data_IF_952563392028
#
_entry.id   IF_952563392028
#
_cell.length_a   1.000
_cell.length_b   1.000
_cell.length_c   1.000
_cell.angle_alpha   90.00
_cell.angle_beta   90.00
_cell.angle_gamma   90.00
#
_symmetry.space_group_name_H-M   'P 1'
#
loop_
_entity.id
_entity.type
_entity.pdbx_description
1 polymer ?
#
# COMPACT_ATOMS: atom_id res chain seq x y z
N UNK A 1 5.69 -32.15 -8.85
CA UNK A 1 5.86 -31.01 -8.96
C UNK A 1 5.11 -30.59 -7.21
N UNK A 2 6.19 -29.94 -6.59
CA UNK A 2 5.52 -29.80 -5.16
C UNK A 2 4.70 -28.61 -5.27
N UNK A 3 3.82 -28.78 -4.67
CA UNK A 3 3.06 -26.86 -5.17
C UNK A 3 3.50 -26.19 -3.84
N UNK A 4 3.88 -24.97 -4.56
CA UNK A 4 4.45 -23.95 -3.83
C UNK A 4 2.69 -23.05 -2.76
N UNK A 5 2.93 -23.18 -1.68
CA UNK A 5 2.20 -22.88 -0.47
C UNK A 5 3.13 -21.41 -0.54
N UNK A 6 2.03 -20.35 -0.52
CA UNK A 6 2.95 -18.90 -0.28
C UNK A 6 1.34 -18.78 0.65
N UNK A 7 2.13 -18.46 2.23
CA UNK A 7 1.55 -17.59 3.59
C UNK A 7 1.66 -16.46 3.20
N UNK A 8 2.77 -16.06 3.19
CA UNK A 8 3.25 -14.16 3.26
C UNK A 8 3.96 -13.81 2.00
N UNK A 9 3.25 -12.52 1.82
CA UNK A 9 3.19 -11.96 0.34
C UNK A 9 3.97 -10.37 0.69
N UNK A 10 5.33 -10.25 0.48
CA UNK A 10 5.89 -8.96 0.45
C UNK A 10 5.92 -8.19 -0.52
N UNK A 11 5.35 -7.27 -0.78
CA UNK A 11 5.53 -6.56 -1.80
C UNK A 11 6.32 -5.06 -1.70
N UNK A 12 7.24 -4.67 -2.68
CA UNK A 12 8.24 -3.33 -2.71
C UNK A 12 7.35 -2.39 -3.12
N UNK A 13 7.73 -1.05 -2.59
CA UNK A 13 7.89 0.14 -3.56
C UNK A 13 8.51 0.36 -4.93
N UNK A 14 7.53 1.15 -5.33
CA UNK A 14 8.07 1.18 -7.12
C UNK A 14 7.21 2.09 -8.16
N UNK A 15 6.51 2.84 -7.43
CA UNK A 15 6.18 4.18 -7.43
C UNK A 15 5.50 3.73 -8.99
N UNK A 16 4.92 4.06 -10.34
CA UNK A 16 4.46 3.76 -11.36
C UNK A 16 4.81 2.25 -11.91
N UNK A 17 5.83 1.35 -11.83
CA UNK A 17 6.18 0.23 -11.69
C UNK A 17 5.18 -0.69 -11.07
N UNK A 18 4.69 0.18 -10.12
CA UNK A 18 3.96 -0.90 -9.11
C UNK A 18 2.56 -1.67 -10.55
N UNK A 19 2.30 -1.32 -11.46
CA UNK A 19 1.41 -1.48 -11.85
C UNK A 19 1.81 -3.11 -12.57
N UNK A 20 2.96 -3.69 -12.61
CA UNK A 20 3.34 -5.02 -12.73
C UNK A 20 3.07 -5.56 -11.74
N UNK A 21 2.76 -5.98 -10.70
CA UNK A 21 1.91 -6.67 -9.53
C UNK A 21 0.38 -7.38 -10.29
N UNK A 22 -0.13 -6.04 -11.30
CA UNK A 22 -1.46 -6.83 -11.89
C UNK A 22 -0.95 -7.80 -12.47
N UNK A 23 0.23 -8.07 -13.17
CA UNK A 23 0.67 -9.30 -14.13
C UNK A 23 0.85 -10.55 -13.14
N UNK A 24 1.81 -10.13 -11.71
CA UNK A 24 2.04 -11.16 -10.86
C UNK A 24 0.57 -11.09 -9.92
N UNK A 25 -0.64 -10.55 -10.01
CA UNK A 25 -1.69 -11.42 -9.23
C UNK A 25 -2.66 -12.07 -9.95
N UNK A 26 -2.26 -12.15 -11.65
CA UNK A 26 -2.89 -12.73 -12.77
C UNK A 26 -2.34 -14.34 -12.30
N UNK A 27 -1.23 -14.04 -12.55
CA UNK A 27 -0.17 -15.42 -11.90
C UNK A 27 -0.58 -16.26 -10.76
N UNK A 28 -1.09 -15.34 -9.57
CA UNK A 28 -1.25 -16.16 -8.48
C UNK A 28 -2.70 -16.53 -8.47
N UNK A 29 -3.60 -15.87 -9.13
CA UNK A 29 -4.96 -16.50 -9.32
C UNK A 29 -4.55 -17.72 -10.20
N UNK A 30 -3.99 -17.63 -11.21
CA UNK A 30 -4.38 -18.83 -11.82
C UNK A 30 -3.56 -20.40 -11.72
N UNK A 31 -2.57 -19.66 -10.84
CA UNK A 31 -1.91 -20.77 -9.92
C UNK A 31 -2.55 -21.47 -8.40
N UNK A 32 -3.96 -20.24 -8.47
CA UNK A 32 -4.62 -20.43 -7.39
C UNK A 32 -3.65 -20.53 -5.84
N UNK A 33 -2.61 -19.74 -5.93
CA UNK A 33 -1.47 -19.33 -4.95
C UNK A 33 -2.67 -18.46 -3.67
N UNK A 34 -3.05 -16.93 -4.17
CA UNK A 34 -4.15 -16.47 -3.30
C UNK A 34 -4.76 -16.94 -2.38
N UNK A 35 -5.25 -18.07 -2.44
CA UNK A 35 -6.42 -18.64 -1.04
C UNK A 35 -5.49 -18.81 -0.27
N UNK A 36 -4.43 -18.76 -0.06
CA UNK A 36 -2.69 -19.54 1.01
C UNK A 36 -2.56 -18.51 1.76
N UNK A 37 -2.77 -17.21 0.79
CA UNK A 37 -2.00 -16.23 1.73
C UNK A 37 -2.48 -15.61 2.74
N UNK A 38 -2.17 -15.74 4.12
CA UNK A 38 -2.68 -15.32 5.50
C UNK A 38 -2.05 -13.47 6.09
N UNK A 39 -0.82 -13.27 5.48
CA UNK A 39 -0.58 -12.01 5.46
C UNK A 39 0.03 -11.17 4.41
N UNK A 40 -0.11 -9.82 3.67
CA UNK A 40 0.33 -9.38 3.04
C UNK A 40 0.67 -7.64 3.56
N UNK A 41 2.15 -7.84 3.07
CA UNK A 41 3.03 -6.55 3.53
C UNK A 41 3.18 -6.02 2.66
N UNK A 42 2.84 -4.41 2.32
CA UNK A 42 3.59 -3.73 1.02
C UNK A 42 3.97 -2.77 1.76
N UNK A 43 4.82 -1.28 0.65
CA UNK A 43 5.51 -0.01 0.91
C UNK A 43 5.31 0.28 0.15
N UNK A 44 4.72 1.57 -0.36
CA UNK A 44 4.62 2.53 -1.27
C UNK A 44 3.39 2.29 -2.17
N UNK A 45 3.82 2.20 -3.29
CA UNK A 45 3.05 1.41 -4.40
C UNK A 45 2.84 -0.14 -4.20
N UNK A 46 2.99 -1.05 -3.38
CA UNK A 46 3.13 -2.11 -2.50
C UNK A 46 1.81 -1.78 -1.43
N UNK A 47 1.77 -1.06 -0.93
CA UNK A 47 0.85 -0.61 -0.16
C UNK A 47 -0.66 -0.36 -0.74
N UNK A 48 -0.32 -0.01 -1.77
CA UNK A 48 -2.01 0.53 -2.37
C UNK A 48 -2.03 -0.82 -3.44
N UNK A 49 -1.32 -1.86 -4.17
CA UNK A 49 -1.40 -2.72 -4.33
C UNK A 49 -2.22 -4.05 -3.92
N UNK A 50 -1.19 -4.14 -2.22
CA UNK A 50 -1.54 -5.27 -1.54
C UNK A 50 -2.68 -5.06 -1.03
N UNK A 51 -3.02 -3.28 -0.31
CA UNK A 51 -4.25 -3.68 0.15
C UNK A 51 -5.45 -3.66 -0.80
N UNK A 52 -5.67 -3.65 -2.12
CA UNK A 52 -6.39 -3.79 -2.90
C UNK A 52 -6.54 -5.23 -3.21
N UNK A 53 -5.66 -6.25 -3.24
CA UNK A 53 -5.63 -7.48 -2.51
C UNK A 53 -6.11 -8.21 -2.10
N UNK A 54 -6.18 -7.58 -0.67
CA UNK A 54 -5.91 -7.71 0.71
C UNK A 54 -7.69 -8.06 1.03
N UNK A 55 -8.02 -6.68 0.22
CA UNK A 55 -9.45 -6.77 0.28
C UNK A 55 -10.47 -6.95 -1.13
N UNK A 56 -9.84 -8.46 -1.57
CA UNK A 56 -10.43 -9.68 -2.47
C UNK A 56 -11.04 -9.01 -4.18
N UNK A 57 -9.74 -7.77 -4.31
CA UNK A 57 -9.93 -7.26 -5.82
C UNK A 57 -9.42 -8.47 -6.77
N UNK A 58 -9.62 -8.66 -7.53
CA UNK A 58 -9.18 -9.90 -8.78
C UNK A 58 -8.75 -8.77 -9.80
N UNK A 59 -7.59 -9.70 -10.88
CA UNK A 59 -6.99 -9.24 -11.24
C UNK A 59 -8.09 -8.70 -12.41
N UNK A 60 -9.04 -9.16 -12.94
CA UNK A 60 -9.97 -8.75 -14.13
C UNK A 60 -10.20 -6.89 -13.92
N UNK A 61 -10.42 -6.89 -12.28
CA UNK A 61 -11.02 -5.69 -11.74
C UNK A 61 -9.66 -4.88 -11.00
N UNK A 62 -8.63 -4.93 -11.28
CA UNK A 62 -7.61 -4.45 -11.13
C UNK A 62 -7.11 -3.92 -12.86
N UNK A 63 -7.12 -5.06 -13.84
CA UNK A 63 -6.70 -4.59 -14.91
C UNK A 63 -7.72 -3.25 -15.45
N UNK A 64 -8.89 -3.61 -15.29
CA UNK A 64 -10.10 -2.79 -15.63
C UNK A 64 -9.93 -1.46 -15.22
N UNK A 65 -9.74 -1.14 -13.65
CA UNK A 65 -9.45 0.00 -12.70
C UNK A 65 -8.25 0.79 -13.84
N UNK A 66 -6.74 0.20 -13.29
CA UNK A 66 -5.82 0.35 -14.44
C UNK A 66 -6.27 0.89 -15.88
N UNK A 67 -6.53 0.13 -16.61
CA UNK A 67 -6.83 0.61 -17.89
C UNK A 67 -8.13 1.96 -18.02
N UNK A 68 -8.91 1.94 -16.98
CA UNK A 68 -9.97 3.05 -16.76
C UNK A 68 -9.21 4.70 -16.26
N UNK A 69 -7.88 4.33 -15.69
CA UNK A 69 -7.50 5.59 -15.34
C UNK A 69 -6.24 5.99 -16.44
N UNK A 70 -7.02 7.37 -16.87
CA UNK A 70 -6.31 7.84 -17.28
C UNK A 70 -5.16 8.41 -16.52
N UNK A 71 -3.97 7.68 -16.64
CA UNK A 71 -2.89 7.83 -15.45
C UNK A 71 -2.52 9.33 -15.05
N UNK A 72 -2.42 9.89 -16.28
CA UNK A 72 -1.96 11.05 -16.50
C UNK A 72 -2.98 12.18 -15.57
N UNK A 73 -4.24 11.85 -15.07
CA UNK A 73 -5.37 12.54 -14.14
C UNK A 73 -5.16 12.30 -12.86
N UNK A 74 -4.83 11.41 -12.41
CA UNK A 74 -4.46 10.92 -11.08
C UNK A 74 -3.09 11.28 -10.64
N UNK A 75 -2.15 11.31 -11.37
CA UNK A 75 -0.77 11.43 -11.37
C UNK A 75 -0.08 12.86 -12.01
N UNK A 76 -0.92 13.80 -11.25
CA UNK A 76 -0.56 15.27 -11.94
C UNK A 76 0.66 15.01 -11.09
N UNK A 77 1.62 14.77 -11.32
CA UNK A 77 3.05 15.10 -10.92
C UNK A 77 3.59 15.80 -11.80
N UNK A 78 2.94 17.12 -11.78
CA UNK A 78 3.58 18.41 -12.69
C UNK A 78 4.92 18.26 -12.88
N UNK A 79 6.08 18.04 -13.85
CA UNK A 79 7.19 18.18 -13.62
C UNK A 79 7.42 19.28 -13.21
N UNK A 80 6.40 20.57 -13.75
CA UNK A 80 7.21 21.74 -13.44
C UNK A 80 6.78 22.38 -12.19
N UNK A 81 5.80 21.26 -11.17
CA UNK A 81 5.82 22.04 -9.70
C UNK A 81 7.24 21.34 -8.98
N UNK A 82 7.78 20.10 -9.90
CA UNK A 82 9.10 19.92 -9.08
C UNK A 82 10.31 20.93 -9.70
N UNK A 83 10.17 21.62 -10.90
CA UNK A 83 11.21 22.50 -11.29
C UNK A 83 10.93 23.81 -10.62
N UNK A 84 9.66 23.97 -10.09
CA UNK A 84 8.92 25.04 -9.28
C UNK A 84 9.21 25.48 -8.13
N UNK A 85 9.48 23.91 -7.17
CA UNK A 85 9.77 23.63 -5.47
C UNK A 85 10.54 24.51 -4.77
N UNK A 86 11.35 25.60 -5.74
CA UNK A 86 11.75 26.73 -4.84
C UNK A 86 11.27 27.88 -5.07
N UNK A 87 10.17 27.94 -5.62
CA UNK A 87 9.17 29.04 -6.09
C UNK A 87 8.18 28.74 -4.80
N UNK A 88 7.37 27.73 -4.94
CA UNK A 88 5.79 27.84 -4.69
C UNK A 88 6.22 26.91 -3.39
N UNK A 89 6.66 26.19 -2.80
CA UNK A 89 6.82 25.68 -1.16
C UNK A 89 6.00 24.66 -1.35
N UNK A 90 5.23 24.03 -2.58
CA UNK A 90 4.38 22.78 -2.78
C UNK A 90 4.58 21.78 -2.78
N UNK A 91 4.52 20.83 -1.55
CA UNK A 91 3.95 19.73 -1.68
C UNK A 91 2.79 19.66 -2.78
N UNK A 92 2.51 18.46 -3.58
CA UNK A 92 1.29 17.63 -3.38
C UNK A 92 0.52 17.51 -2.52
N UNK A 93 -0.35 17.70 -2.17
CA UNK A 93 -1.09 17.58 -1.22
C UNK A 93 -1.71 15.96 -1.24
N UNK A 94 -1.50 15.52 -1.72
CA UNK A 94 -1.79 13.67 -2.28
C UNK A 94 -3.04 13.30 -2.33
N UNK A 95 -3.76 14.45 -2.47
CA UNK A 95 -5.43 14.32 -2.32
C UNK A 95 -6.18 13.81 -3.05
N UNK A 96 -5.60 13.60 -4.19
CA UNK A 96 -6.31 12.75 -5.63
C UNK A 96 -6.06 11.45 -5.48
N UNK A 97 -5.10 11.01 -5.06
CA UNK A 97 -4.26 10.22 -4.73
C UNK A 97 -5.40 9.02 -3.72
N UNK A 98 -5.40 10.08 -2.28
CA UNK A 98 -6.13 9.63 -1.43
C UNK A 98 -7.45 9.13 -1.84
N UNK A 99 -8.33 10.54 -2.99
CA UNK A 99 -9.72 10.20 -3.39
C UNK A 99 -9.56 8.93 -3.84
N UNK A 100 -9.22 8.84 -4.79
CA UNK A 100 -8.86 7.40 -5.63
C UNK A 100 -8.91 6.04 -4.70
N UNK A 101 -8.23 6.23 -3.87
CA UNK A 101 -7.80 4.94 -2.93
C UNK A 101 -9.10 4.51 -2.42
N UNK A 102 -9.55 5.81 -1.81
CA UNK A 102 -11.24 5.68 -0.91
C UNK A 102 -11.81 5.04 -1.81
N UNK A 103 -12.24 5.63 -2.68
CA UNK A 103 -13.39 5.40 -3.92
C UNK A 103 -13.03 3.79 -3.77
N UNK A 104 -11.70 3.28 -4.34
CA UNK A 104 -11.40 1.84 -4.79
C UNK A 104 -11.63 0.80 -3.07
N UNK A 105 -11.57 1.33 -2.13
CA UNK A 105 -11.95 0.49 -1.01
C UNK A 105 -13.52 0.61 -0.74
N UNK A 106 -14.00 1.94 -1.37
CA UNK A 106 -15.88 1.97 -1.04
C UNK A 106 -16.00 0.82 -2.27
N UNK A 107 -15.82 0.78 -3.08
CA UNK A 107 -16.72 0.18 -3.92
C UNK A 107 -16.35 -1.26 -3.44
N UNK A 108 -15.21 -1.98 -3.24
CA UNK A 108 -15.08 -3.11 -2.86
C UNK A 108 -15.63 -3.88 -1.50
N UNK A 109 -15.50 -3.13 -0.21
CA UNK A 109 -16.00 -3.12 0.91
C UNK A 109 -17.08 -2.60 1.15
N UNK A 110 -17.83 -1.77 0.62
CA UNK A 110 -18.87 -0.44 0.86
C UNK A 110 -18.28 0.38 2.15
N UNK A 111 -17.74 0.83 2.47
CA UNK A 111 -16.59 1.29 3.57
C UNK A 111 -15.35 2.01 3.25
N UNK A 112 -15.06 3.23 3.02
CA UNK A 112 -14.06 4.13 2.71
C UNK A 112 -13.27 4.42 4.16
N UNK A 113 -13.73 3.93 4.82
CA UNK A 113 -12.62 3.87 6.27
C UNK A 113 -12.62 2.71 6.38
N UNK A 114 -12.67 1.40 6.59
CA UNK A 114 -12.29 0.11 6.69
C UNK A 114 -11.13 0.15 7.29
N UNK A 115 -10.96 -0.49 8.79
CA UNK A 115 -9.89 -0.72 9.54
C UNK A 115 -9.36 -1.58 9.17
N UNK A 116 -7.87 -1.95 9.99
CA UNK A 116 -7.37 -3.07 9.62
C UNK A 116 -7.71 -4.22 10.19
N UNK A 117 -8.32 -3.92 11.41
CA UNK A 117 -8.94 -4.90 12.34
C UNK A 117 -10.07 -5.42 11.65
N UNK A 118 -11.15 -4.89 11.14
CA UNK A 118 -12.19 -5.00 10.33
C UNK A 118 -11.98 -5.76 9.17
N UNK A 119 -10.62 -5.70 8.11
CA UNK A 119 -10.02 -6.03 7.14
C UNK A 119 -9.85 -7.75 7.83
N UNK A 120 -8.92 -7.51 8.74
CA UNK A 120 -8.84 -8.98 9.23
C UNK A 120 -10.32 -9.80 9.59
N UNK A 121 -10.87 -9.41 10.41
CA UNK A 121 -12.22 -10.05 10.72
C UNK A 121 -13.07 -10.57 9.11
N UNK A 122 -12.74 -9.69 7.96
CA UNK A 122 -13.53 -9.87 7.12
C UNK A 122 -13.39 -10.86 6.02
N UNK A 123 -11.92 -10.83 6.04
CA UNK A 123 -11.17 -11.14 4.89
C UNK A 123 -10.01 -12.27 5.32
N UNK A 124 -10.03 -12.22 6.56
CA UNK A 124 -9.27 -13.48 7.03
C UNK A 124 -7.64 -13.14 6.85
N UNK A 125 -6.79 -11.65 6.56
CA UNK A 125 -5.86 -11.41 6.07
C UNK A 125 -5.41 -10.46 6.70
N UNK A 126 -4.43 -10.50 7.10
CA UNK A 126 -3.42 -9.95 8.13
C UNK A 126 -2.63 -8.84 7.22
N UNK A 127 -3.35 -7.99 6.66
CA UNK A 127 -2.91 -6.37 6.35
C UNK A 127 -1.75 -5.46 6.76
N UNK A 128 -0.54 -5.21 6.40
CA UNK A 128 0.56 -4.68 6.75
C UNK A 128 0.72 -3.75 5.88
N UNK A 129 1.03 -2.54 6.60
CA UNK A 129 1.46 -0.85 5.44
C UNK A 129 3.12 -0.45 6.31
N UNK A 130 4.09 -0.77 5.49
CA UNK A 130 4.93 -0.25 6.16
C UNK A 130 5.14 1.63 5.74
N UNK A 131 5.49 2.03 6.69
CA UNK A 131 6.22 3.72 6.57
C UNK A 131 7.33 3.67 7.17
N UNK A 132 7.22 5.02 7.05
CA UNK A 132 9.02 5.75 7.98
C UNK A 132 8.16 6.52 8.46
N UNK A 133 7.84 6.33 10.27
CA UNK A 133 7.82 7.23 11.33
C UNK A 133 8.73 8.28 11.43
N UNK A 134 8.87 9.93 10.97
CA UNK A 134 9.88 11.03 10.91
C UNK A 134 10.24 11.30 12.60
N UNK A 135 8.70 11.23 12.90
CA UNK A 135 8.63 11.57 14.44
C UNK A 135 10.10 10.85 15.77
N UNK A 136 9.94 9.71 15.34
CA UNK A 136 10.35 8.49 15.99
C UNK A 136 11.85 8.39 15.11
N UNK A 137 12.04 8.50 13.95
CA UNK A 137 13.53 8.09 12.91
C UNK A 137 13.47 6.70 13.08
N UNK A 138 12.01 6.20 12.85
CA UNK A 138 12.21 4.39 12.42
C UNK A 138 11.54 4.27 11.41
N UNK A 139 11.61 2.92 10.77
CA UNK A 139 10.47 2.15 9.75
C UNK A 139 9.35 1.93 10.81
N UNK A 140 8.16 1.84 10.61
CA UNK A 140 7.39 0.55 11.48
C UNK A 140 6.06 -0.01 10.53
N UNK A 141 5.43 -0.93 11.12
CA UNK A 141 4.37 -1.82 10.30
C UNK A 141 3.20 -1.06 10.58
N UNK A 142 2.13 -0.27 9.95
CA UNK A 142 0.94 -0.35 10.54
C UNK A 142 -0.01 -1.10 10.28
N UNK A 143 -1.12 -2.27 11.16
CA UNK A 143 -1.37 -3.72 11.34
C UNK A 143 -2.52 -3.17 12.06
N UNK A 144 -3.50 -4.48 12.00
CA UNK A 144 -4.19 -5.06 13.13
C UNK A 144 -3.42 -5.06 15.07
N UNK A 145 -2.45 -5.13 15.12
CA UNK A 145 -1.79 -5.25 16.22
C UNK A 145 -1.05 -3.66 16.64
N UNK A 146 -0.93 -2.96 16.12
CA UNK A 146 0.34 -1.42 15.96
C UNK A 146 -1.03 -0.47 16.13
N UNK A 147 -2.19 -0.47 14.95
CA UNK A 147 -3.01 0.63 14.27
C UNK A 147 -4.20 0.30 14.10
N UNK A 148 -4.99 -0.88 15.20
CA UNK A 148 -6.34 -1.69 14.66
C UNK A 148 -7.49 -0.88 13.84
N UNK A 149 -7.71 0.69 14.45
CA UNK A 149 -8.51 1.22 14.24
C UNK A 149 -8.36 2.54 12.91
N UNK A 150 -7.29 2.09 12.76
CA UNK A 150 -6.41 2.94 11.92
C UNK A 150 -7.59 2.75 10.27
N UNK A 151 -8.54 3.98 9.67
CA UNK A 151 -8.57 3.37 8.25
C UNK A 151 -7.28 3.17 7.67
N UNK A 152 -7.27 2.05 6.59
CA UNK A 152 -5.79 1.76 5.70
C UNK A 152 -5.80 2.74 4.41
N UNK A 153 -6.85 3.45 4.22
CA UNK A 153 -6.48 4.38 3.52
C UNK A 153 -5.70 5.54 3.79
N UNK A 154 -5.66 5.67 5.42
CA UNK A 154 -4.74 6.72 6.33
C UNK A 154 -3.43 5.98 6.36
N UNK A 155 -3.14 5.21 6.07
CA UNK A 155 -1.68 3.93 6.25
C UNK A 155 -1.42 3.95 4.24
N UNK A 156 -2.12 3.78 3.91
CA UNK A 156 -1.59 3.97 2.54
C UNK A 156 -1.08 5.08 2.06
N UNK A 157 -1.92 6.54 2.33
CA UNK A 157 -1.39 7.83 1.92
C UNK A 157 -0.17 7.78 2.78
N UNK A 158 0.43 7.21 3.87
CA UNK A 158 1.44 7.49 4.74
C UNK A 158 2.64 6.95 3.69
N UNK A 159 2.11 5.41 3.49
CA UNK A 159 3.37 4.83 2.84
C UNK A 159 3.67 5.48 1.60
N UNK A 160 2.55 6.32 1.06
CA UNK A 160 2.87 6.59 -0.32
C UNK A 160 3.45 8.26 -0.40
N UNK A 161 3.47 9.11 0.69
CA UNK A 161 3.81 10.06 0.98
C UNK A 161 5.70 10.26 1.31
N UNK A 162 5.46 9.90 -0.59
CA UNK A 162 7.41 10.47 -1.02
C UNK A 162 7.62 11.93 -0.58
N UNK A 163 8.79 11.93 -0.21
CA UNK A 163 9.39 12.98 0.16
C UNK A 163 9.51 13.98 -0.87
N UNK A 164 9.61 15.13 -0.81
CA UNK A 164 9.60 16.23 -2.03
C UNK A 164 8.57 16.16 -2.93
N UNK A 165 7.56 14.65 -3.12
CA UNK A 165 6.47 15.05 -3.71
C UNK A 165 5.21 15.10 -3.51
N UNK A 166 5.33 14.87 -2.20
CA UNK A 166 3.64 14.51 -1.13
C UNK A 166 3.77 15.11 -0.10
N UNK A 167 3.33 15.98 0.59
CA UNK A 167 3.00 15.75 2.14
C UNK A 167 3.09 14.76 2.91
N UNK A 168 3.91 14.98 3.66
CA UNK A 168 4.05 13.86 4.89
C UNK A 168 2.62 14.02 5.88
N UNK A 169 2.21 12.33 6.32
CA UNK A 169 0.67 12.55 7.11
C UNK A 169 1.26 12.32 8.61
N UNK A 170 -0.06 13.22 9.16
CA UNK A 170 -0.04 12.66 10.76
C UNK A 170 -0.82 11.97 11.14
N UNK A 171 -0.86 10.65 11.59
CA UNK A 171 -1.48 9.94 12.44
C UNK A 171 -0.95 9.99 14.18
N UNK A 172 -1.91 10.46 14.83
CA UNK A 172 -1.55 10.61 16.33
C UNK A 172 -0.85 11.10 16.96
N UNK A 173 -0.24 12.12 16.09
CA UNK A 173 0.91 13.20 16.43
C UNK A 173 1.99 12.75 16.60
N UNK A 174 2.50 11.95 15.45
CA UNK A 174 3.68 11.43 14.69
C UNK A 174 3.29 11.80 12.96
N UNK A 175 4.60 12.38 12.85
CA UNK A 175 4.60 12.51 11.60
C UNK A 175 5.48 11.15 10.55
N UNK A 176 4.74 11.54 9.44
CA UNK A 176 5.01 9.67 8.48
C UNK A 176 5.40 10.40 7.45
N UNK A 177 5.92 9.67 6.61
CA UNK A 177 6.00 9.39 4.89
C UNK A 177 6.46 8.05 4.54
N UNK A 178 6.92 8.24 3.34
CA UNK A 178 7.29 6.65 2.20
C UNK A 178 7.85 5.74 3.12
N UNK A 179 7.31 4.47 3.01
CA UNK A 179 8.15 3.16 3.64
C UNK A 179 9.59 3.26 2.78
N UNK A 180 9.09 3.68 1.75
CA UNK A 180 10.87 3.58 1.26
C UNK A 180 12.09 4.45 1.27
N UNK A 181 11.81 4.84 2.53
CA UNK A 181 12.80 5.75 3.13
C UNK A 181 13.64 5.18 3.91
N UNK A 182 13.16 4.40 4.39
CA UNK A 182 14.01 3.16 5.62
C UNK A 182 14.21 2.05 5.19
N UNK A 183 12.47 1.41 4.56
CA UNK A 183 12.70 -0.24 4.34
C UNK A 183 11.72 -0.12 3.11
N UNK A 184 11.93 -0.39 1.61
CA UNK A 184 11.25 -0.31 0.83
C UNK A 184 11.32 -1.65 0.13
N UNK A 185 11.12 -2.67 0.79
CA UNK A 185 10.91 -4.43 1.12
C UNK A 185 11.41 -5.28 2.03
N UNK A 186 10.71 -4.58 3.12
CA UNK A 186 10.55 -5.01 4.53
C UNK A 186 10.56 -6.81 5.03
N UNK A 187 11.33 -7.20 4.10
CA UNK A 187 11.43 -9.01 4.07
C UNK A 187 12.19 -9.51 5.65
N UNK A 188 12.82 -9.04 5.93
CA UNK A 188 13.84 -9.18 7.29
C UNK A 188 12.58 -8.97 8.46
N UNK A 189 12.09 -7.85 8.36
CA UNK A 189 10.78 -7.25 9.38
C UNK A 189 9.63 -8.70 9.07
N UNK A 190 9.08 -9.23 8.18
CA UNK A 190 8.45 -10.08 7.98
C UNK A 190 8.80 -11.72 8.28
N UNK A 191 10.10 -11.96 7.87
CA UNK A 191 10.84 -13.02 8.87
C UNK A 191 10.76 -13.06 9.69
N UNK A 192 11.58 -11.57 11.00
CA UNK A 192 11.30 -12.09 12.16
C UNK A 192 9.93 -12.01 12.43
N UNK A 193 8.67 -11.34 12.39
CA UNK A 193 7.42 -11.33 12.74
C UNK A 193 6.68 -12.43 12.68
N UNK A 194 7.27 -13.10 12.09
CA UNK A 194 6.82 -14.91 11.95
C UNK A 194 7.56 -15.90 12.19
N UNK A 195 8.60 -15.45 12.67
CA UNK A 195 9.57 -16.97 12.84
C UNK A 195 9.64 -17.70 11.62
N UNK A 196 10.34 -17.21 10.46
CA UNK A 196 10.16 -17.90 9.17
C UNK A 196 11.53 -18.45 9.46
N UNK A 197 11.91 -19.51 9.17
CA UNK A 197 13.43 -20.29 9.61
C UNK A 197 13.39 -20.64 8.12
N UNK A 198 14.72 -20.87 7.45
CA UNK A 198 14.66 -21.53 6.07
C UNK A 198 15.02 -22.92 6.30
#
# INVERSE_FOLDING_TARGET
MTSINIKHLVLSGGGLLGISYIGLFKYFEEKNYIKNIQSITGCSAGAIFGSLLAIGYTYNELNSLVKSMIFKEYLKINVDSILNFTNTKGFESGTNLNLFIRKCIKNKTGNENITFSQIQEKYNIKLQIGVTNLTKNKFELLNNTTSPELPIHKAISASVAIPFIFEPIVINNDIYCDGGVLDNLPIDTVINMYNIID
#
